data_IF_079695768140
#
_entry.id   IF_079695768140
#
_cell.length_a   1.000
_cell.length_b   1.000
_cell.length_c   1.000
_cell.angle_alpha   90.00
_cell.angle_beta   90.00
_cell.angle_gamma   90.00
#
_symmetry.space_group_name_H-M   'P 1'
#
loop_
_entity.id
_entity.type
_entity.pdbx_description
1 polymer ?
#
# COMPACT_ATOMS: atom_id res chain seq x y z
N UNK A 1 27.21 11.06 16.12
CA UNK A 1 26.55 11.95 17.15
C UNK A 1 26.23 11.35 17.80
N UNK A 2 26.30 10.99 19.29
CA UNK A 2 26.35 10.27 19.52
C UNK A 2 24.55 9.56 20.00
N UNK A 3 24.63 7.93 20.31
CA UNK A 3 24.03 7.44 20.24
C UNK A 3 23.02 7.11 21.55
N UNK A 4 23.44 8.55 22.30
CA UNK A 4 22.27 8.54 23.27
C UNK A 4 21.31 9.62 22.82
N UNK A 5 21.39 10.50 21.93
CA UNK A 5 20.43 10.90 21.30
C UNK A 5 19.11 10.36 20.27
N UNK A 6 20.22 9.05 19.65
CA UNK A 6 18.92 8.43 19.16
C UNK A 6 18.44 6.90 19.66
N UNK A 7 18.65 6.70 21.01
CA UNK A 7 18.40 6.29 21.91
C UNK A 7 17.14 6.60 22.70
N UNK A 8 16.85 7.97 22.44
CA UNK A 8 15.61 8.50 22.93
C UNK A 8 14.18 7.85 22.30
N UNK A 9 13.52 7.85 23.18
CA UNK A 9 11.95 6.76 22.47
C UNK A 9 11.33 7.87 21.66
N UNK A 10 11.43 8.90 21.32
CA UNK A 10 10.54 10.31 20.42
C UNK A 10 11.78 10.26 19.23
N UNK A 11 12.95 10.18 18.93
CA UNK A 11 14.17 10.85 17.74
C UNK A 11 13.15 10.67 16.57
N UNK A 12 13.38 8.93 16.55
CA UNK A 12 12.84 8.32 15.20
C UNK A 12 11.26 8.87 14.89
N UNK A 13 10.17 8.94 15.72
CA UNK A 13 9.08 9.93 15.43
C UNK A 13 9.04 10.99 15.31
N UNK A 14 10.04 11.63 15.63
CA UNK A 14 9.91 13.52 15.43
C UNK A 14 10.73 13.28 13.81
N UNK A 15 11.38 12.25 13.26
CA UNK A 15 12.36 12.21 12.61
C UNK A 15 11.17 12.21 11.04
N UNK A 16 10.38 11.04 11.30
CA UNK A 16 9.56 10.16 10.50
C UNK A 16 8.63 11.35 10.30
N UNK A 17 7.76 12.48 11.47
CA UNK A 17 6.88 13.10 11.31
C UNK A 17 7.53 14.32 10.44
N UNK A 18 8.95 15.24 10.95
CA UNK A 18 9.19 16.02 10.24
C UNK A 18 9.31 15.54 8.58
N UNK A 19 10.05 14.77 8.49
CA UNK A 19 9.71 14.22 6.85
C UNK A 19 8.25 14.50 6.33
N UNK A 20 8.04 13.80 6.85
CA UNK A 20 6.45 14.00 6.20
C UNK A 20 5.92 15.17 5.69
N UNK A 21 5.82 15.91 6.70
CA UNK A 21 5.61 17.51 6.94
C UNK A 21 6.07 18.04 5.66
N UNK A 22 7.79 18.04 5.51
CA UNK A 22 8.41 17.98 4.16
C UNK A 22 7.67 17.70 3.00
N UNK A 23 7.57 16.59 2.90
CA UNK A 23 6.73 15.86 1.54
C UNK A 23 5.42 16.50 1.62
N UNK A 24 4.71 16.71 2.48
CA UNK A 24 3.30 17.75 2.29
C UNK A 24 3.39 19.22 1.81
N UNK A 25 4.80 20.05 2.78
CA UNK A 25 4.63 21.36 1.76
C UNK A 25 5.55 21.30 0.37
N UNK A 26 6.26 20.15 0.19
CA UNK A 26 6.36 19.76 -0.99
C UNK A 26 5.19 19.97 -2.11
N UNK A 27 4.77 19.01 -1.87
CA UNK A 27 3.64 18.52 -2.49
C UNK A 27 2.40 19.36 -2.90
N UNK A 28 2.16 20.71 -1.71
CA UNK A 28 1.54 21.58 -1.64
C UNK A 28 1.83 22.48 -2.07
N UNK A 29 3.28 23.19 -2.84
CA UNK A 29 3.92 23.96 -3.45
C UNK A 29 3.99 23.61 -4.59
N UNK A 30 4.39 22.28 -4.89
CA UNK A 30 4.22 22.07 -6.70
C UNK A 30 3.49 21.30 -7.25
N UNK A 31 2.36 20.97 -6.45
CA UNK A 31 1.40 20.28 -7.40
C UNK A 31 1.67 18.58 -8.10
N UNK A 32 2.66 18.61 -8.61
CA UNK A 32 2.92 16.77 -8.73
C UNK A 32 3.29 16.12 -8.43
N UNK A 33 2.45 15.05 -9.14
CA UNK A 33 2.23 14.23 -8.31
C UNK A 33 3.09 12.86 -8.26
N UNK A 34 4.48 13.49 -8.50
CA UNK A 34 5.82 13.10 -8.27
C UNK A 34 6.35 13.24 -7.26
N UNK A 35 5.82 14.01 -6.52
CA UNK A 35 5.74 14.96 -4.65
C UNK A 35 5.22 14.08 -4.17
N UNK A 36 4.81 12.95 -4.21
CA UNK A 36 3.82 12.30 -3.26
C UNK A 36 4.88 12.78 -1.47
N UNK A 37 4.10 13.13 -0.62
CA UNK A 37 4.95 13.25 0.58
C UNK A 37 5.42 11.72 1.76
N UNK A 38 4.56 10.51 1.40
CA UNK A 38 5.25 9.75 1.45
C UNK A 38 6.28 9.03 0.69
N UNK A 39 6.35 9.37 -0.15
CA UNK A 39 7.85 8.65 -0.98
C UNK A 39 8.34 10.01 -0.90
N UNK A 40 8.62 11.53 -0.59
CA UNK A 40 9.49 12.66 -0.22
C UNK A 40 10.00 11.94 1.15
N UNK A 41 9.34 11.85 2.21
CA UNK A 41 8.99 11.34 3.82
C UNK A 41 10.43 10.19 3.69
N UNK A 42 10.38 8.97 3.01
CA UNK A 42 10.63 7.67 2.65
C UNK A 42 12.34 7.92 2.61
N UNK A 43 12.16 8.20 1.37
CA UNK A 43 13.59 9.35 0.96
C UNK A 43 14.28 10.07 1.64
N UNK A 44 13.55 11.40 2.71
CA UNK A 44 14.58 12.04 3.48
C UNK A 44 14.86 11.48 4.97
N UNK A 45 14.10 10.31 4.98
CA UNK A 45 14.34 9.25 6.38
C UNK A 45 15.49 8.34 6.36
N UNK A 46 15.82 7.47 5.03
CA UNK A 46 16.68 7.11 4.49
C UNK A 46 18.35 7.88 4.22
N UNK A 47 18.04 9.06 3.67
CA UNK A 47 19.29 9.68 3.20
C UNK A 47 19.85 10.28 4.53
N UNK A 48 18.83 10.67 5.70
CA UNK A 48 19.46 10.97 7.25
C UNK A 48 19.91 9.61 7.97
N UNK A 49 19.25 8.36 7.80
CA UNK A 49 20.04 7.64 8.11
C UNK A 49 21.73 7.13 7.71
N UNK A 50 21.54 7.29 5.95
CA UNK A 50 23.08 7.13 5.38
C UNK A 50 24.37 8.00 5.43
N UNK A 51 23.31 9.27 6.03
CA UNK A 51 24.52 10.54 6.08
C UNK A 51 24.86 10.77 7.75
N UNK A 52 23.86 10.52 8.20
CA UNK A 52 24.37 10.67 9.71
C UNK A 52 24.97 8.86 10.00
N UNK A 53 24.94 8.21 9.51
CA UNK A 53 25.61 6.85 9.82
C UNK A 53 25.14 6.25 11.16
N UNK A 54 23.39 6.67 10.81
CA UNK A 54 22.49 5.93 12.24
C UNK A 54 22.31 4.53 11.52
N UNK A 55 22.46 3.12 12.70
CA UNK A 55 21.51 2.18 12.86
C UNK A 55 19.94 2.58 12.20
N UNK A 56 19.88 1.26 11.44
CA UNK A 56 18.09 0.92 11.39
C UNK A 56 17.97 0.98 12.45
N UNK A 57 18.30 -0.16 13.59
CA UNK A 57 17.96 -0.45 14.71
C UNK A 57 17.81 0.64 15.80
N UNK A 58 18.70 1.47 15.65
CA UNK A 58 18.55 2.41 16.91
C UNK A 58 17.54 3.53 16.31
N UNK A 59 17.13 4.00 15.33
CA UNK A 59 15.72 4.61 14.44
C UNK A 59 14.71 3.55 14.96
N UNK A 60 14.61 2.54 14.43
CA UNK A 60 13.24 1.91 14.80
C UNK A 60 12.63 1.49 16.65
N UNK A 61 13.77 1.60 17.53
CA UNK A 61 13.66 1.70 18.71
C UNK A 61 12.84 2.79 19.25
N UNK A 62 12.33 3.94 18.31
CA UNK A 62 11.44 4.87 18.83
C UNK A 62 10.05 4.90 17.49
N UNK A 63 10.67 4.82 16.17
CA UNK A 63 9.62 4.43 14.99
C UNK A 63 8.41 3.89 15.16
N UNK A 64 9.45 2.80 15.77
CA UNK A 64 8.47 1.91 15.68
C UNK A 64 7.03 1.83 16.68
N UNK A 65 6.93 2.93 17.47
CA UNK A 65 5.62 3.18 18.36
C UNK A 65 4.51 3.83 17.33
N UNK A 66 4.73 4.43 15.71
CA UNK A 66 4.02 4.78 15.11
C UNK A 66 3.43 3.73 14.51
N UNK A 67 3.70 2.28 14.36
CA UNK A 67 3.17 1.11 13.67
C UNK A 67 1.78 1.34 15.51
N UNK A 68 1.51 1.38 15.96
CA UNK A 68 0.49 1.39 17.22
C UNK A 68 -0.85 1.88 16.92
N UNK A 69 -0.28 2.93 15.98
CA UNK A 69 -1.62 4.01 14.61
C UNK A 69 -1.78 3.25 13.71
N UNK A 70 -1.67 1.99 13.19
CA UNK A 70 -1.69 1.16 12.28
C UNK A 70 -3.07 0.70 12.26
N UNK A 71 -3.55 -0.05 14.14
CA UNK A 71 -4.96 -0.84 14.47
C UNK A 71 -5.62 0.47 14.04
N UNK A 72 -6.06 1.44 15.04
CA UNK A 72 -6.88 2.19 14.92
C UNK A 72 -7.15 3.17 13.39
N UNK A 73 -5.77 3.32 12.60
CA UNK A 73 -5.79 4.07 11.00
C UNK A 73 -7.06 3.19 10.29
N UNK A 74 -6.72 1.73 10.49
CA UNK A 74 -7.09 0.36 9.51
C UNK A 74 -8.71 0.10 10.17
N UNK A 75 -8.69 0.22 11.61
CA UNK A 75 -10.20 0.25 11.72
C UNK A 75 -10.93 2.01 11.34
N UNK A 76 -10.38 2.96 11.16
CA UNK A 76 -10.75 4.81 10.79
C UNK A 76 -11.37 4.08 9.60
N UNK A 77 -10.57 3.20 8.84
CA UNK A 77 -11.19 2.86 7.28
C UNK A 77 -12.64 1.92 6.92
N UNK A 78 -13.35 1.71 8.30
CA UNK A 78 -15.07 1.24 8.45
C UNK A 78 -15.78 2.30 8.35
N UNK A 79 -15.43 3.64 9.04
CA UNK A 79 -16.43 4.61 8.93
C UNK A 79 -16.93 4.95 7.59
N UNK A 80 -16.23 5.49 6.63
CA UNK A 80 -16.50 5.36 5.62
C UNK A 80 -17.70 4.25 4.84
N UNK A 81 -17.16 2.85 4.58
CA UNK A 81 -17.66 1.68 4.72
C UNK A 81 -19.29 1.45 5.37
N UNK A 82 -19.26 1.42 6.59
CA UNK A 82 -20.45 1.63 7.43
C UNK A 82 -21.50 2.79 6.77
N UNK A 83 -21.29 4.20 6.26
CA UNK A 83 -21.91 5.55 5.95
C UNK A 83 -21.95 5.12 4.29
N UNK A 84 -22.32 4.10 3.33
CA UNK A 84 -22.14 3.93 2.32
C UNK A 84 -22.53 2.54 2.11
N UNK A 85 -23.17 1.63 3.15
CA UNK A 85 -23.24 0.01 3.30
C UNK A 85 -24.95 -0.24 2.56
N UNK A 86 -26.18 0.72 1.56
CA UNK A 86 -27.01 0.72 1.33
C UNK A 86 -26.09 0.33 -0.43
N UNK A 87 -25.05 1.64 -0.61
CA UNK A 87 -24.57 1.70 -1.90
C UNK A 87 -23.81 0.23 -1.93
N UNK A 88 -22.93 -0.17 -1.39
CA UNK A 88 -22.20 -1.21 -1.71
C UNK A 88 -23.33 -2.83 -1.39
N UNK A 89 -24.51 -2.73 -0.76
CA UNK A 89 -25.27 -3.90 -1.14
C UNK A 89 -26.51 -3.82 -2.30
N UNK A 90 -26.30 -2.85 -2.69
CA UNK A 90 -26.80 -2.58 -4.65
C UNK A 90 -25.67 -2.49 -5.22
N UNK A 91 -24.44 -2.50 -5.36
CA UNK A 91 -23.70 -2.86 -6.47
C UNK A 91 -22.61 -3.95 -5.87
N UNK A 92 -23.02 -4.99 -4.94
CA UNK A 92 -22.38 -6.47 -4.57
C UNK A 92 -21.59 -7.12 -6.17
N UNK A 93 -22.19 -7.65 -6.95
CA UNK A 93 -21.91 -7.67 -8.25
C UNK A 93 -20.94 -7.20 -9.00
N UNK A 94 -21.13 -5.58 -8.60
CA UNK A 94 -19.55 -5.13 -9.65
C UNK A 94 -18.89 -5.10 -8.76
N UNK A 95 -18.54 -5.09 -7.22
CA UNK A 95 -17.36 -5.04 -6.09
C UNK A 95 -16.90 -6.23 -6.22
N UNK A 96 -17.51 -7.37 -6.92
CA UNK A 96 -16.73 -8.60 -6.03
C UNK A 96 -16.21 -9.07 -7.89
N UNK A 97 -17.16 -8.83 -8.65
CA UNK A 97 -16.56 -8.81 -10.10
C UNK A 97 -15.36 -7.81 -10.72
N UNK A 98 -15.30 -6.42 -9.97
CA UNK A 98 -14.05 -5.96 -10.08
C UNK A 98 -13.08 -6.14 -9.39
N UNK A 99 -13.14 -6.42 -7.83
CA UNK A 99 -11.87 -7.12 -7.43
C UNK A 99 -11.11 -8.06 -7.50
N UNK A 100 -12.25 -9.35 -7.94
CA UNK A 100 -11.43 -10.86 -8.39
C UNK A 100 -11.00 -10.49 -9.70
N UNK A 101 -11.49 -9.89 -10.39
CA UNK A 101 -10.86 -9.20 -11.92
C UNK A 101 -9.24 -8.74 -11.39
N UNK A 102 -9.22 -7.45 -10.60
CA UNK A 102 -8.41 -6.76 -10.09
C UNK A 102 -7.09 -7.58 -9.65
N UNK A 103 -7.54 -8.85 -9.08
CA UNK A 103 -6.56 -9.71 -8.25
C UNK A 103 -6.23 -11.00 -9.04
N UNK A 104 -7.16 -11.18 -10.22
CA UNK A 104 -6.85 -12.36 -11.09
C UNK A 104 -5.34 -11.53 -12.31
N UNK A 105 -5.75 -10.51 -12.23
CA UNK A 105 -5.09 -9.68 -12.74
C UNK A 105 -3.41 -9.24 -12.73
N UNK A 106 -3.92 -8.97 -11.28
CA UNK A 106 -2.34 -8.47 -10.43
C UNK A 106 -1.04 -9.96 -10.40
N UNK A 107 -2.25 -11.09 -9.94
CA UNK A 107 -1.55 -12.74 -9.79
C UNK A 107 -0.76 -13.10 -10.97
N UNK A 108 -1.86 -12.94 -12.13
CA UNK A 108 -1.28 -13.22 -13.57
C UNK A 108 -0.36 -12.19 -14.10
N UNK A 109 -0.14 -11.25 -13.93
CA UNK A 109 0.62 -9.87 -14.21
C UNK A 109 2.33 -11.01 -14.10
N UNK A 110 1.85 -10.67 -12.22
CA UNK A 110 3.37 -11.14 -11.86
C UNK A 110 3.84 -12.51 -12.01
N UNK A 111 3.15 -13.38 -12.51
CA UNK A 111 3.27 -14.68 -12.93
C UNK A 111 4.02 -14.79 -14.28
N UNK A 112 3.54 -14.13 -15.23
CA UNK A 112 4.16 -13.84 -16.74
C UNK A 112 5.18 -13.01 -16.20
N UNK A 113 5.61 -11.91 -15.97
CA UNK A 113 6.91 -11.28 -15.93
C UNK A 113 7.72 -12.31 -14.78
N UNK A 114 7.70 -12.90 -13.97
CA UNK A 114 8.51 -13.82 -13.40
C UNK A 114 8.69 -15.07 -14.70
N UNK A 115 8.01 -15.20 -15.32
CA UNK A 115 8.45 -16.19 -16.63
C UNK A 115 8.76 -15.53 -17.46
N UNK A 116 8.71 -14.33 -17.70
CA UNK A 116 9.39 -12.99 -18.36
C UNK A 116 11.26 -13.14 -18.23
N UNK A 117 11.03 -12.63 -17.01
CA UNK A 117 12.34 -12.57 -16.70
C UNK A 117 12.82 -13.28 -15.42
N UNK A 118 12.34 -14.92 -15.65
CA UNK A 118 13.12 -15.78 -15.42
C UNK A 118 13.64 -16.14 -13.63
N UNK A 119 12.42 -14.92 -13.14
CA UNK A 119 12.45 -15.07 -11.70
C UNK A 119 12.47 -16.84 -11.36
N UNK A 120 13.59 -17.16 -9.72
CA UNK A 120 13.15 -18.31 -9.36
C UNK A 120 11.89 -17.92 -8.36
N UNK A 121 11.48 -19.70 -8.10
CA UNK A 121 9.93 -19.56 -7.83
C UNK A 121 10.27 -18.91 -6.06
N UNK A 122 11.14 -18.76 -5.62
CA UNK A 122 11.21 -17.76 -4.41
C UNK A 122 11.24 -16.13 -4.55
N UNK A 123 11.46 -15.84 -5.62
CA UNK A 123 11.10 -14.66 -6.08
C UNK A 123 9.85 -14.63 -6.64
N UNK A 124 9.63 -15.07 -6.84
CA UNK A 124 8.12 -15.41 -7.45
C UNK A 124 6.94 -15.39 -6.53
N UNK A 125 7.12 -16.11 -5.51
CA UNK A 125 6.08 -15.82 -4.37
C UNK A 125 6.16 -14.68 -3.26
N UNK A 126 7.60 -14.51 -3.50
CA UNK A 126 7.28 -12.80 -2.62
C UNK A 126 6.87 -12.03 -3.20
N UNK A 127 6.54 -11.81 -5.02
CA UNK A 127 6.18 -10.75 -5.66
C UNK A 127 4.48 -10.95 -5.48
N UNK A 128 4.16 -12.02 -5.16
CA UNK A 128 2.60 -12.23 -5.25
C UNK A 128 1.29 -11.71 -4.29
N UNK A 129 2.08 -11.05 -3.52
CA UNK A 129 0.83 -10.09 -2.53
C UNK A 129 1.40 -9.15 -2.75
N UNK A 130 2.05 -8.82 -3.46
CA UNK A 130 2.30 -6.64 -4.21
C UNK A 130 1.01 -6.15 -3.86
N UNK A 131 0.28 -6.51 -3.86
CA UNK A 131 -1.40 -5.73 -4.13
C UNK A 131 -2.28 -5.29 -3.02
N UNK A 132 -1.99 -5.88 -1.83
CA UNK A 132 -2.69 -5.95 -0.81
C UNK A 132 -1.72 -5.26 0.72
N UNK A 133 -2.54 -5.28 1.65
CA UNK A 133 -1.96 -4.38 3.08
C UNK A 133 -0.49 -5.46 3.47
N UNK A 134 0.15 -4.37 4.00
CA UNK A 134 1.75 -5.04 4.30
C UNK A 134 1.87 -6.05 5.30
N UNK A 135 0.82 -6.40 5.95
CA UNK A 135 0.35 -6.93 7.71
C UNK A 135 0.21 -8.27 6.71
N UNK A 136 -0.75 -8.39 5.63
CA UNK A 136 -1.34 -10.09 5.19
C UNK A 136 -0.40 -10.43 4.23
N UNK A 137 0.29 -9.59 4.03
CA UNK A 137 1.18 -9.93 2.27
C UNK A 137 2.50 -10.29 3.03
N UNK A 138 2.75 -9.90 4.12
CA UNK A 138 4.55 -10.56 5.05
C UNK A 138 3.38 -11.50 5.63
N UNK A 139 2.28 -12.21 5.80
CA UNK A 139 2.33 -13.52 6.15
C UNK A 139 1.81 -14.21 4.58
N UNK A 140 0.96 -14.19 3.87
CA UNK A 140 1.15 -15.00 2.92
C UNK A 140 3.12 -15.20 2.39
N UNK A 141 3.72 -13.98 1.79
CA UNK A 141 5.04 -14.41 1.65
C UNK A 141 6.06 -15.24 2.72
N UNK A 142 6.17 -15.40 3.63
CA UNK A 142 6.67 -15.88 4.64
C UNK A 142 5.77 -17.71 4.63
N UNK A 143 4.39 -17.29 4.74
CA UNK A 143 4.12 -18.83 4.43
C UNK A 143 4.19 -19.47 2.84
N UNK A 144 4.26 -19.17 1.81
CA UNK A 144 5.17 -19.11 0.41
C UNK A 144 6.53 -19.27 0.59
N UNK A 145 7.18 -19.06 1.91
CA UNK A 145 8.36 -19.15 1.40
C UNK A 145 9.26 -18.01 0.90
N UNK A 146 8.78 -17.35 0.72
CA UNK A 146 9.10 -15.68 0.00
C UNK A 146 10.18 -15.33 0.54
N UNK A 147 11.10 -13.82 0.26
CA UNK A 147 11.91 -13.28 1.17
C UNK A 147 10.69 -11.98 1.77
N UNK A 148 10.26 -11.98 2.97
CA UNK A 148 9.27 -11.07 3.80
C UNK A 148 9.77 -9.44 3.30
N UNK A 149 10.76 -9.29 4.04
CA UNK A 149 11.49 -7.85 3.90
C UNK A 149 11.11 -7.76 2.14
N UNK A 150 11.53 -7.93 1.45
CA UNK A 150 11.34 -7.58 -0.24
C UNK A 150 9.84 -7.30 -0.20
N UNK A 151 8.94 -8.32 0.20
CA UNK A 151 7.82 -8.23 -0.44
C UNK A 151 7.08 -6.93 0.38
N UNK A 152 7.65 -6.89 1.73
CA UNK A 152 7.03 -5.05 2.16
C UNK A 152 7.32 -4.09 1.57
N UNK A 153 8.86 -4.34 0.61
CA UNK A 153 9.23 -3.18 -0.04
C UNK A 153 8.30 -3.09 -0.86
N UNK A 154 8.12 -3.82 -2.10
CA UNK A 154 7.58 -4.01 -3.56
C UNK A 154 6.55 -3.29 -3.08
N UNK A 155 5.11 -3.98 -1.67
CA UNK A 155 4.08 -3.59 -1.21
C UNK A 155 3.85 -2.10 -1.03
N UNK A 156 4.79 -1.43 -0.58
CA UNK A 156 5.20 0.18 -0.34
C UNK A 156 5.11 0.27 -1.49
N UNK A 157 5.68 -0.03 -2.45
CA UNK A 157 6.72 0.82 -3.86
C UNK A 157 5.12 0.39 -4.17
N UNK A 158 4.19 -0.62 -4.52
CA UNK A 158 2.88 -0.72 -5.58
C UNK A 158 2.41 0.19 -5.08
N UNK A 159 1.83 0.42 -3.37
CA UNK A 159 1.13 1.89 -2.77
C UNK A 159 1.57 2.61 -3.26
N UNK A 160 2.58 3.10 -3.03
CA UNK A 160 3.27 4.46 -3.38
C UNK A 160 2.53 4.82 -4.90
N UNK A 161 3.13 4.14 -5.84
CA UNK A 161 3.25 4.45 -7.24
C UNK A 161 1.94 4.17 -7.68
N UNK A 162 0.82 3.04 -6.96
CA UNK A 162 -0.62 3.25 -7.57
C UNK A 162 -1.38 4.68 -6.79
N UNK A 163 -1.02 5.30 -5.92
CA UNK A 163 -1.22 6.63 -5.73
C UNK A 163 -1.05 7.80 -5.92
N UNK A 164 0.21 7.36 -6.75
CA UNK A 164 0.51 8.86 -7.71
C UNK A 164 -0.08 8.44 -9.12
N UNK A 165 -0.93 7.50 -9.81
CA UNK A 165 -0.85 7.32 -11.20
C UNK A 165 -2.08 6.82 -10.99
N UNK A 166 -2.96 6.27 -9.99
CA UNK A 166 -4.08 5.96 -10.39
C UNK A 166 -4.99 6.97 -10.59
N UNK A 167 -4.83 7.85 -10.66
CA UNK A 167 -5.88 8.96 -11.08
C UNK A 167 -6.04 9.39 -12.48
N UNK A 168 -4.47 9.56 -12.27
CA UNK A 168 -4.10 9.88 -14.17
C UNK A 168 -4.61 8.37 -14.94
N UNK A 169 -4.19 6.75 -14.75
CA UNK A 169 -5.09 6.19 -15.27
C UNK A 169 -6.09 5.89 -15.51
N UNK A 170 -7.11 6.60 -14.59
CA UNK A 170 -8.38 6.58 -14.44
C UNK A 170 -8.84 7.43 -15.45
N UNK A 171 -8.13 8.63 -15.88
CA UNK A 171 -8.14 9.74 -16.02
C UNK A 171 -8.44 9.82 -17.84
N UNK A 172 -7.30 8.45 -18.40
CA UNK A 172 -6.47 7.86 -19.32
C UNK A 172 -7.38 7.30 -19.73
N UNK A 173 -7.95 5.79 -19.32
CA UNK A 173 -8.81 4.59 -19.90
C UNK A 173 -10.36 5.35 -19.63
N UNK A 174 -10.83 6.98 -19.18
CA UNK A 174 -11.95 7.28 -19.24
C UNK A 174 -12.79 6.95 -17.66
N UNK A 175 -12.48 6.12 -16.81
CA UNK A 175 -12.73 6.04 -15.87
C UNK A 175 -13.71 7.07 -14.66
N UNK A 176 -14.78 6.93 -14.77
CA UNK A 176 -15.85 8.14 -14.34
C UNK A 176 -16.43 8.07 -13.30
N UNK A 177 -16.86 6.81 -13.09
CA UNK A 177 -18.23 6.08 -12.33
C UNK A 177 -16.91 6.58 -10.77
N UNK A 178 -17.55 6.90 -9.49
CA UNK A 178 -16.72 7.20 -8.19
C UNK A 178 -16.64 5.64 -7.71
N UNK A 179 -17.92 4.57 -7.82
CA UNK A 179 -17.53 3.18 -7.48
C UNK A 179 -16.17 2.32 -7.99
N UNK A 180 -16.26 2.34 -9.53
CA UNK A 180 -15.08 2.36 -10.01
C UNK A 180 -13.64 2.76 -10.05
N UNK A 181 -13.82 3.59 -9.81
CA UNK A 181 -12.95 4.48 -9.25
C UNK A 181 -12.14 3.90 -7.99
N UNK A 182 -13.28 4.13 -6.53
CA UNK A 182 -12.66 3.75 -5.58
C UNK A 182 -12.58 2.33 -5.74
N UNK A 183 -13.18 1.13 -6.43
CA UNK A 183 -12.78 -0.34 -5.94
C UNK A 183 -11.00 -0.56 -6.76
N UNK A 184 -10.91 0.49 -8.21
CA UNK A 184 -9.37 0.23 -8.54
C UNK A 184 -8.37 0.87 -7.58
N UNK A 185 -8.72 2.02 -7.08
CA UNK A 185 -7.82 2.60 -6.38
C UNK A 185 -7.50 1.24 -4.65
N UNK A 186 -8.36 1.07 -4.04
CA UNK A 186 -8.29 -0.17 -3.34
C UNK A 186 -7.70 -1.04 -3.29
N UNK A 187 -7.81 -1.87 -5.00
CA UNK A 187 -7.58 -3.32 -5.14
C UNK A 187 -6.19 -3.10 -5.74
N UNK A 188 -5.20 -2.23 -6.36
CA UNK A 188 -4.37 -1.95 -6.70
C UNK A 188 -3.64 -1.71 -5.96
N UNK A 189 -3.49 -0.75 -4.81
CA UNK A 189 -2.86 0.15 -4.18
C UNK A 189 -2.90 -0.16 -2.40
N UNK A 190 -3.66 -0.99 -2.20
CA UNK A 190 -4.46 -0.84 -0.99
C UNK A 190 -4.97 0.38 0.37
N UNK A 191 -4.33 0.22 1.44
CA UNK A 191 -4.05 1.72 2.13
C UNK A 191 -3.69 2.74 1.75
N UNK A 192 -2.73 2.76 1.00
CA UNK A 192 -2.10 4.10 0.23
C UNK A 192 -3.05 4.43 -0.60
N UNK A 193 -3.38 3.92 -1.16
CA UNK A 193 -4.77 3.58 -2.40
C UNK A 193 -5.91 4.67 -2.21
N UNK A 194 -6.44 3.77 -0.91
CA UNK A 194 -7.21 4.20 -0.11
C UNK A 194 -7.36 5.53 0.39
N UNK A 195 -6.08 6.01 0.86
CA UNK A 195 -6.04 7.01 1.47
C UNK A 195 -6.56 8.52 0.00
N UNK A 196 -5.83 8.41 -1.33
CA UNK A 196 -6.02 9.02 -2.01
C UNK A 196 -7.58 9.12 -2.82
N UNK A 197 -8.66 7.72 -2.63
CA UNK A 197 -9.69 7.52 -2.67
C UNK A 197 -10.15 8.68 -1.81
N UNK A 198 -10.06 8.23 -0.15
CA UNK A 198 -11.12 9.26 0.31
C UNK A 198 -10.89 10.90 0.08
N UNK A 199 -9.73 11.13 -0.68
CA UNK A 199 -9.78 12.53 -0.94
C UNK A 199 -10.48 13.09 -2.33
N UNK A 200 -11.02 12.35 -2.85
CA UNK A 200 -11.57 12.14 -4.25
C UNK A 200 -13.27 11.93 -3.94
N UNK A 201 -13.51 11.49 -2.91
CA UNK A 201 -14.97 11.57 -2.37
C UNK A 201 -15.08 10.28 -1.52
N UNK A 202 -16.60 10.40 -0.85
CA UNK A 202 -17.30 9.61 0.35
C UNK A 202 -17.14 7.94 -0.37
N UNK A 203 -17.94 8.22 -1.60
CA UNK A 203 -17.93 6.85 -2.45
C UNK A 203 -16.94 6.36 -2.67
N UNK A 204 -15.74 7.00 -3.34
CA UNK A 204 -14.29 6.28 -3.43
C UNK A 204 -13.61 5.93 -2.46
N UNK A 205 -13.59 6.11 -1.69
CA UNK A 205 -13.25 6.50 -0.09
C UNK A 205 -13.66 5.12 0.50
N UNK A 206 -15.34 5.06 0.53
CA UNK A 206 -16.43 4.01 1.05
C UNK A 206 -15.66 2.37 0.22
N UNK A 207 -15.81 2.59 -1.01
CA UNK A 207 -15.50 1.49 -2.04
C UNK A 207 -14.55 0.95 -2.41
N UNK A 208 -13.13 1.77 -2.34
CA UNK A 208 -11.66 1.49 -1.78
C UNK A 208 -11.10 0.72 -0.41
N UNK A 209 -12.35 1.25 0.38
CA UNK A 209 -12.03 0.38 1.92
C UNK A 209 -12.31 -0.94 2.19
N UNK A 210 -13.43 -1.20 1.15
CA UNK A 210 -14.47 -2.37 0.99
C UNK A 210 -13.16 -3.38 0.10
N UNK A 211 -12.76 -2.72 -1.13
CA UNK A 211 -11.83 -3.18 -1.99
C UNK A 211 -10.72 -3.84 -1.09
N UNK A 212 -10.10 -2.93 -0.44
CA UNK A 212 -8.90 -4.10 0.44
C UNK A 212 -9.11 -5.02 1.37
N UNK A 213 -10.56 -5.01 2.05
CA UNK A 213 -10.77 -6.25 2.53
C UNK A 213 -11.18 -7.94 1.82
N UNK A 214 -11.50 -6.90 0.71
CA UNK A 214 -12.31 -8.16 -0.41
C UNK A 214 -11.05 -8.79 -0.98
N UNK A 215 -9.94 -7.62 -1.73
CA UNK A 215 -9.06 -8.31 -1.97
C UNK A 215 -8.00 -9.04 -1.33
N UNK A 216 -7.75 -8.96 -0.28
CA UNK A 216 -7.01 -9.58 0.88
C UNK A 216 -7.59 -10.96 1.10
N UNK A 217 -8.77 -10.70 1.23
CA UNK A 217 -8.87 -12.29 1.06
C UNK A 217 -8.81 -12.66 -0.14
N UNK A 218 -9.41 -12.28 -1.18
CA UNK A 218 -9.10 -13.09 -2.38
C UNK A 218 -7.34 -13.11 -2.69
N UNK A 219 -6.63 -12.68 -2.34
CA UNK A 219 -5.22 -12.74 -2.67
C UNK A 219 -5.26 -13.98 -1.53
N UNK A 220 -5.04 -14.31 -0.44
CA UNK A 220 -4.77 -15.02 0.44
C UNK A 220 -5.02 -16.37 -0.31
N UNK A 221 -6.11 -16.82 -0.53
CA UNK A 221 -6.92 -17.58 -1.36
C UNK A 221 -6.10 -17.85 -2.65
N UNK A 222 -6.08 -16.86 -3.85
CA UNK A 222 -4.91 -16.87 -5.28
C UNK A 222 -3.87 -17.29 -5.02
N UNK A 223 -2.89 -16.80 -3.88
CA UNK A 223 -1.70 -16.30 -3.97
C UNK A 223 -0.93 -18.35 -3.41
N UNK A 224 -1.98 -18.13 -2.64
CA UNK A 224 -1.74 -19.96 -2.54
C UNK A 224 -2.10 -21.05 -3.73
N UNK A 225 -3.03 -20.81 -4.61
CA UNK A 225 -3.16 -20.99 -5.89
C UNK A 225 -1.90 -21.04 -6.66
N UNK A 226 -1.84 -19.67 -6.99
CA UNK A 226 -1.00 -19.75 -8.21
C UNK A 226 0.66 -19.63 -7.61
N UNK A 227 0.63 -19.95 -6.59
CA UNK A 227 1.85 -20.43 -6.14
C UNK A 227 2.81 -21.90 -6.99
N UNK A 228 1.73 -22.58 -6.87
CA UNK A 228 1.93 -23.68 -7.65
C UNK A 228 2.24 -23.45 -9.32
N UNK A 229 1.89 -22.68 -9.45
CA UNK A 229 1.99 -22.41 -11.03
C UNK A 229 3.26 -22.16 -11.86
N UNK A 230 4.16 -21.61 -10.67
CA UNK A 230 5.72 -21.21 -11.01
C UNK A 230 7.17 -22.22 -10.22
#
# INVERSE_FOLDING_TARGET
MDNLIMSSATVGIVISLLAYEIGLAAQRKWKLALLNPLLISIAIVIAFLVVFHVDYESYNMSAKYLSYLLTPATVSLAIPLYLQLDLLKKNIGAIFGGVISGVIASLGTVLVMSIVFGLSHKEYVTMLPKSITTAIGMGISEELGGYVTISVAVIIITGVLGNMFAEYICKLFRIKSPISRGLAFGTASHAVGTARAMELGEVEGAMSSLAIVVCGLCTVIGASTFSYLW
#
